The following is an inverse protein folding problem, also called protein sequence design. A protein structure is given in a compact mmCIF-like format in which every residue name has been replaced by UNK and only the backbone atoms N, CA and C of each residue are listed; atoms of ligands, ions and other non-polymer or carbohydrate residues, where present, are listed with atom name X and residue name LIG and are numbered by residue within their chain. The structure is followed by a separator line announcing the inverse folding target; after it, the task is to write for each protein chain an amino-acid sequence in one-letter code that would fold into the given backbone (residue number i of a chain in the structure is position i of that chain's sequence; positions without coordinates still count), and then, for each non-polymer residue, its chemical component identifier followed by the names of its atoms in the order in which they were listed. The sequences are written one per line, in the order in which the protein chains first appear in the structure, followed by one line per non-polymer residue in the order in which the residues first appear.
data_IF_182098834570
#
_entry.id   IF_182098834570
#
_cell.length_a   1.000
_cell.length_b   1.000
_cell.length_c   1.000
_cell.angle_alpha   90.00
_cell.angle_beta   90.00
_cell.angle_gamma   90.00
#
_symmetry.space_group_name_H-M   'P 1'
#
loop_
_entity.id
_entity.type
_entity.pdbx_description
1 polymer ?
#
# COMPACT_ATOMS: atom_id res chain seq x y z
N UNK A 1 -2.60 -2.04 -11.86
CA UNK A 1 -2.52 -3.46 -11.80
C UNK A 1 -3.89 -3.47 -10.81
N UNK A 2 -5.30 -3.76 -11.43
CA UNK A 2 -6.81 -3.73 -10.83
C UNK A 2 -6.66 -5.14 -10.32
N UNK A 3 -7.11 -5.62 -8.81
CA UNK A 3 -7.14 -6.63 -8.37
C UNK A 3 -8.21 -6.86 -6.93
N UNK A 4 -9.44 -7.67 -7.63
CA UNK A 4 -10.70 -7.52 -6.66
C UNK A 4 -10.07 -8.44 -5.43
N UNK A 5 -10.50 -8.50 -4.53
CA UNK A 5 -10.18 -8.86 -3.12
C UNK A 5 -11.48 -9.23 -2.23
N UNK A 6 -11.52 -10.44 -1.66
CA UNK A 6 -12.89 -10.81 -0.67
C UNK A 6 -12.69 -10.20 1.28
N UNK A 7 -13.21 -9.17 1.87
CA UNK A 7 -12.99 -9.27 2.66
C UNK A 7 -13.19 -10.19 3.86
N UNK A 8 -11.89 -11.03 4.41
CA UNK A 8 -12.54 -11.87 5.76
C UNK A 8 -12.60 -11.48 7.01
N UNK A 9 -11.54 -10.98 7.99
CA UNK A 9 -12.05 -10.28 8.86
C UNK A 9 -11.54 -9.15 9.23
N UNK A 10 -12.64 -8.64 9.97
CA UNK A 10 -12.31 -6.94 10.32
C UNK A 10 -12.17 -6.68 11.33
N UNK A 11 -10.63 -6.27 11.72
CA UNK A 11 -10.56 -5.95 13.34
C UNK A 11 -10.30 -4.34 13.35
N UNK A 12 -10.36 -3.75 14.52
CA UNK A 12 -10.26 -2.92 14.30
C UNK A 12 -9.21 -1.86 14.13
N UNK A 13 -8.08 -2.33 14.01
CA UNK A 13 -6.40 -1.62 13.29
C UNK A 13 -6.36 -2.70 12.08
N UNK A 14 -6.67 -4.30 11.97
CA UNK A 14 -6.12 -4.98 10.74
C UNK A 14 -7.27 -5.44 10.02
N UNK A 15 -7.65 -5.71 8.72
CA UNK A 15 -8.41 -6.35 8.12
C UNK A 15 -7.53 -7.24 7.14
N UNK A 16 -8.00 -8.47 7.11
CA UNK A 16 -7.67 -9.26 6.26
C UNK A 16 -8.16 -9.56 4.69
N UNK A 17 -7.65 -9.13 3.73
CA UNK A 17 -7.83 -9.42 2.05
C UNK A 17 -7.61 -10.59 1.88
N UNK A 18 -8.65 -11.89 1.18
CA UNK A 18 -8.60 -12.92 0.64
C UNK A 18 -8.88 -12.53 -0.68
N UNK A 19 -7.72 -13.52 -1.87
CA UNK A 19 -8.28 -13.53 -3.25
C UNK A 19 -8.84 -14.41 -3.63
N UNK A 20 -10.12 -14.32 -4.44
CA UNK A 20 -10.85 -15.46 -4.64
C UNK A 20 -10.25 -16.57 -5.67
N UNK A 21 -9.22 -16.85 -5.99
CA UNK A 21 -8.46 -17.55 -6.64
C UNK A 21 -7.53 -18.92 -6.05
N UNK A 22 -8.21 -19.38 -5.79
CA UNK A 22 -6.93 -20.66 -4.89
C UNK A 22 -6.72 -21.95 -6.41
N UNK A 23 -6.88 -20.95 -7.87
CA UNK A 23 -6.13 -22.38 -8.84
C UNK A 23 -4.87 -21.64 -9.22
N UNK A 24 -4.31 -20.28 -8.77
CA UNK A 24 -3.07 -20.12 -9.23
C UNK A 24 -2.13 -20.22 -8.38
N UNK A 25 -2.19 -20.45 -7.50
CA UNK A 25 -1.26 -20.98 -6.51
C UNK A 25 -0.37 -20.18 -5.54
N UNK A 26 -1.15 -18.84 -5.03
CA UNK A 26 -0.83 -17.84 -4.61
C UNK A 26 -2.09 -17.78 -3.48
N UNK A 27 -2.18 -17.90 -2.66
CA UNK A 27 -3.18 -17.63 -1.65
C UNK A 27 -2.63 -16.77 -0.81
N UNK A 28 -3.15 -15.88 -1.23
CA UNK A 28 -2.05 -14.24 -0.68
C UNK A 28 -3.14 -14.01 0.53
N UNK A 29 -2.82 -14.35 1.87
CA UNK A 29 -3.51 -13.37 2.82
C UNK A 29 -2.79 -12.34 3.07
N UNK A 30 -3.89 -10.66 2.68
CA UNK A 30 -3.19 -9.20 3.01
C UNK A 30 -3.60 -9.11 4.25
N UNK A 31 -2.42 -8.85 5.46
CA UNK A 31 -2.83 -8.04 6.41
C UNK A 31 -3.23 -5.89 5.72
N UNK A 32 -4.19 -5.56 5.69
CA UNK A 32 -4.39 -4.41 5.40
C UNK A 32 -5.02 -3.51 6.36
N UNK A 33 -4.02 -2.42 6.83
CA UNK A 33 -4.76 -1.16 7.64
C UNK A 33 -5.90 -1.00 7.28
N UNK A 34 -6.92 -1.46 8.19
CA UNK A 34 -8.28 -1.17 8.31
C UNK A 34 -8.68 0.86 8.32
N UNK A 35 -7.57 1.44 8.26
CA UNK A 35 -7.95 2.75 8.27
C UNK A 35 -8.14 2.89 6.63
N UNK A 36 -7.57 2.14 5.65
CA UNK A 36 -7.26 3.11 4.98
C UNK A 36 -8.39 2.51 3.65
N UNK A 37 -9.02 1.37 4.26
CA UNK A 37 -10.86 0.95 3.67
C UNK A 37 -11.85 1.65 3.96
N UNK A 38 -12.85 1.99 2.71
CA UNK A 38 -13.63 2.85 2.69
C UNK A 38 -14.78 2.50 4.00
N UNK A 39 -15.53 3.14 4.65
CA UNK A 39 -16.22 3.21 5.68
C UNK A 39 -17.59 2.39 5.36
N UNK A 40 -18.65 1.35 6.02
CA UNK A 40 -18.98 0.46 5.92
C UNK A 40 -18.38 -0.69 5.71
N UNK A 41 -17.64 -1.16 5.41
CA UNK A 41 -16.80 -2.42 5.20
C UNK A 41 -17.55 -3.25 6.25
N UNK A 42 -17.41 -4.44 5.99
CA UNK A 42 -18.34 -5.70 6.23
C UNK A 42 -17.27 -6.95 5.86
N UNK A 43 -17.03 -8.11 6.79
CA UNK A 43 -17.07 -9.09 6.33
C UNK A 43 -17.38 -9.94 4.96
N UNK A 44 -17.22 -10.20 3.90
CA UNK A 44 -17.59 -10.46 2.74
C UNK A 44 -17.98 -9.70 2.02
N UNK A 45 -17.73 -8.24 2.19
CA UNK A 45 -17.08 -7.03 0.86
C UNK A 45 -16.23 -7.77 0.15
N UNK A 46 -16.70 -7.02 -0.90
CA UNK A 46 -15.82 -7.17 -2.50
C UNK A 46 -14.54 -5.95 -2.36
N UNK A 47 -13.46 -5.68 -2.29
CA UNK A 47 -12.59 -4.55 -2.79
C UNK A 47 -11.74 -4.76 -3.92
N UNK A 48 -12.15 -3.42 -4.95
CA UNK A 48 -11.38 -3.37 -5.67
C UNK A 48 -10.06 -2.66 -5.20
N UNK A 49 -8.62 -2.95 -5.35
CA UNK A 49 -7.68 -2.50 -4.73
C UNK A 49 -6.68 -2.42 -6.95
N UNK A 50 -6.33 -0.77 -6.90
CA UNK A 50 -5.78 -0.57 -8.09
C UNK A 50 -4.56 -0.18 -7.12
N UNK A 51 -3.03 -0.78 -8.00
CA UNK A 51 -1.47 -0.15 -7.85
C UNK A 51 -1.52 -0.03 -8.78
N UNK A 52 -0.58 0.86 -8.95
CA UNK A 52 0.35 1.44 -9.99
C UNK A 52 1.52 2.28 -9.49
N UNK A 53 2.65 2.34 -9.97
CA UNK A 53 3.76 3.04 -10.02
C UNK A 53 3.95 4.78 -10.45
N UNK A 54 4.24 5.30 -9.22
CA UNK A 54 4.17 6.60 -9.31
C UNK A 54 5.85 7.33 -9.60
N UNK A 55 5.91 6.69 -10.44
CA UNK A 55 7.33 7.39 -11.22
C UNK A 55 7.57 8.97 -10.87
N UNK A 56 6.63 9.92 -10.54
CA UNK A 56 6.12 11.15 -10.81
C UNK A 56 7.17 11.30 -9.35
N UNK A 57 6.19 11.02 -8.25
CA UNK A 57 6.47 11.07 -6.75
C UNK A 57 8.10 9.94 -6.70
N UNK A 58 8.42 9.22 -7.28
CA UNK A 58 9.95 8.94 -6.74
C UNK A 58 11.03 9.76 -7.80
N UNK A 59 10.72 10.19 -8.35
CA UNK A 59 11.93 11.50 -9.08
C UNK A 59 11.44 12.53 -8.38
N UNK A 60 11.12 13.15 -7.50
CA UNK A 60 10.45 14.07 -6.86
C UNK A 60 11.29 14.07 -5.20
N UNK A 61 11.19 12.64 -4.96
CA UNK A 61 11.86 12.10 -3.59
C UNK A 61 13.46 12.02 -3.80
N UNK A 62 13.72 11.58 -4.60
CA UNK A 62 15.11 11.42 -4.92
C UNK A 62 15.55 12.79 -5.09
N UNK A 63 15.24 13.77 -5.62
CA UNK A 63 15.51 15.10 -5.63
C UNK A 63 15.73 15.87 -4.28
N UNK A 64 14.15 16.02 -3.56
CA UNK A 64 14.18 16.24 -2.39
C UNK A 64 15.95 15.33 -1.60
N UNK A 65 15.85 14.36 -1.70
CA UNK A 65 16.81 13.64 -0.61
C UNK A 65 18.61 14.01 -0.64
N UNK A 66 18.20 14.17 -2.45
CA UNK A 66 19.81 14.87 -2.69
C UNK A 66 20.04 16.00 -2.01
N UNK A 67 19.00 16.74 -2.64
CA UNK A 67 19.21 18.38 -2.03
C UNK A 67 19.29 18.40 -0.24
N UNK A 68 18.61 17.67 -0.03
CA UNK A 68 18.80 17.50 1.98
C UNK A 68 20.81 17.15 2.48
N UNK A 69 20.52 15.63 1.28
CA UNK A 69 22.76 15.52 1.61
C UNK A 69 23.29 16.79 1.08
N UNK A 70 23.03 17.42 0.46
CA UNK A 70 24.10 18.87 -0.38
C UNK A 70 23.46 19.96 0.94
N UNK A 71 22.25 19.84 1.51
CA UNK A 71 22.32 20.98 2.43
C UNK A 71 23.25 20.58 3.89
N UNK A 72 22.82 19.14 3.95
CA UNK A 72 24.22 18.90 5.14
C UNK A 72 25.40 19.05 4.87
N UNK A 73 25.34 18.76 3.99
CA UNK A 73 27.30 18.69 3.44
C UNK A 73 27.80 20.10 3.62
N UNK A 74 27.15 21.12 2.84
CA UNK A 74 27.60 22.18 2.90
C UNK A 74 27.31 22.95 4.16
N UNK A 75 26.43 22.71 5.15
CA UNK A 75 26.22 22.86 6.34
C UNK A 75 27.36 22.35 7.69
N UNK A 76 27.80 21.12 7.70
CA UNK A 76 28.74 20.89 8.37
C UNK A 76 30.04 19.46 8.05
N UNK A 77 29.75 20.00 6.63
CA UNK A 77 31.07 19.09 6.17
C UNK A 77 32.35 20.11 5.47
N UNK A 78 32.62 21.42 5.72
CA UNK A 78 33.20 22.42 4.91
C UNK A 78 34.11 22.29 6.35
#
# INVERSE_FOLDING_TARGET
MLVSLTVGKVDAGVTVLLTPDKRLGFAIKIEFPSILLPPNISSGSIVDINVSQNATKEAAADRAFRALQDSIYNSFGA
#
